data_IF_374268869964
#
_entry.id   IF_374268869964
#
_cell.length_a   1.000
_cell.length_b   1.000
_cell.length_c   1.000
_cell.angle_alpha   90.00
_cell.angle_beta   90.00
_cell.angle_gamma   90.00
#
_symmetry.space_group_name_H-M   'P 1'
#
loop_
_entity.id
_entity.type
_entity.pdbx_description
1 polymer ?
#
# COMPACT_ATOMS: atom_id res chain seq x y z
N UNK A 1 -1.00 -0.60 -28.30
CA UNK A 1 -1.16 -0.20 -27.39
C UNK A 1 -1.65 -0.93 -26.73
N UNK A 2 -2.96 -1.66 -26.78
CA UNK A 2 -3.48 -2.21 -25.55
C UNK A 2 -2.92 -2.94 -24.87
N UNK A 3 -1.86 -3.20 -24.96
CA UNK A 3 -0.79 -4.36 -24.07
C UNK A 3 -0.54 -3.27 -22.65
N UNK A 4 -0.67 -2.17 -23.31
CA UNK A 4 -0.32 -1.30 -22.25
C UNK A 4 -1.26 -0.90 -21.65
N UNK A 5 -2.23 -1.04 -21.56
CA UNK A 5 -3.75 -0.40 -21.10
C UNK A 5 -3.53 0.27 -19.89
N UNK A 6 -4.65 1.04 -19.57
CA UNK A 6 -4.66 1.69 -18.53
C UNK A 6 -5.05 1.50 -17.33
N UNK A 7 -4.19 1.33 -15.99
CA UNK A 7 -4.56 1.00 -14.99
C UNK A 7 -5.57 0.68 -14.52
N UNK A 8 -6.60 1.66 -15.05
CA UNK A 8 -7.69 1.98 -14.74
C UNK A 8 -8.48 1.20 -15.30
N UNK A 9 -8.59 0.60 -16.69
CA UNK A 9 -9.26 -0.36 -17.22
C UNK A 9 -9.25 -1.83 -16.52
N UNK A 10 -7.79 -2.15 -16.33
CA UNK A 10 -7.15 -2.83 -15.48
C UNK A 10 -7.94 -3.51 -14.30
N UNK A 11 -7.82 -2.55 -13.32
CA UNK A 11 -8.75 -2.49 -12.43
C UNK A 11 -10.18 -2.90 -12.17
N UNK A 12 -11.21 -2.39 -13.37
CA UNK A 12 -12.32 -2.50 -13.58
C UNK A 12 -12.59 -3.87 -14.07
N UNK A 13 -11.87 -4.76 -14.68
CA UNK A 13 -12.21 -5.84 -15.17
C UNK A 13 -11.37 -7.29 -13.72
N UNK A 14 -10.44 -6.68 -13.16
CA UNK A 14 -10.17 -7.22 -11.81
C UNK A 14 -11.63 -7.15 -10.82
N UNK A 15 -11.90 -5.97 -10.55
CA UNK A 15 -13.26 -6.04 -9.85
C UNK A 15 -14.18 -7.14 -9.78
N UNK A 16 -14.55 -7.33 -11.45
CA UNK A 16 -15.54 -8.72 -11.53
C UNK A 16 -14.62 -9.69 -11.13
N UNK A 17 -13.51 -10.13 -11.59
CA UNK A 17 -13.11 -11.30 -10.77
C UNK A 17 -13.20 -11.34 -9.62
N UNK A 18 -12.79 -10.21 -8.93
CA UNK A 18 -12.20 -10.41 -7.02
C UNK A 18 -14.17 -10.24 -6.56
N UNK A 19 -14.87 -9.99 -7.77
CA UNK A 19 -16.43 -10.01 -7.21
C UNK A 19 -17.08 -11.71 -7.08
N UNK A 20 -16.17 -12.35 -8.35
CA UNK A 20 -16.70 -13.61 -8.79
C UNK A 20 -15.52 -15.10 -7.42
N UNK A 21 -14.46 -14.05 -7.10
CA UNK A 21 -13.74 -14.58 -6.12
C UNK A 21 -13.18 -13.63 -4.93
N UNK A 22 -14.19 -13.48 -4.23
CA UNK A 22 -14.02 -12.04 -2.84
C UNK A 22 -12.58 -12.86 -2.50
N UNK A 23 -12.01 -13.96 -2.16
CA UNK A 23 -11.25 -14.67 -1.26
C UNK A 23 -10.01 -14.95 -1.59
N UNK A 24 -9.75 -14.66 -3.09
CA UNK A 24 -8.86 -14.97 -3.79
C UNK A 24 -7.49 -14.12 -3.93
N UNK A 25 -6.33 -14.62 -3.06
CA UNK A 25 -5.50 -13.80 -2.89
C UNK A 25 -4.77 -12.97 -4.26
N UNK A 26 -4.47 -13.88 -5.02
CA UNK A 26 -3.99 -13.33 -6.57
C UNK A 26 -4.84 -12.48 -7.03
N UNK A 27 -6.02 -12.33 -7.19
CA UNK A 27 -7.05 -11.65 -7.69
C UNK A 27 -6.92 -10.64 -6.96
N UNK A 28 -7.39 -10.26 -5.56
CA UNK A 28 -6.92 -9.07 -4.06
C UNK A 28 -5.47 -8.31 -4.92
N UNK A 29 -4.32 -9.34 -4.60
CA UNK A 29 -3.37 -8.87 -4.69
C UNK A 29 -3.16 -7.83 -6.37
N UNK A 30 -3.86 -8.61 -7.43
CA UNK A 30 -3.93 -7.90 -8.71
C UNK A 30 -4.56 -6.55 -8.46
N UNK A 31 -5.66 -6.66 -8.57
CA UNK A 31 -6.63 -6.02 -8.23
C UNK A 31 -5.95 -4.78 -7.32
N UNK A 32 -5.43 -4.63 -6.10
CA UNK A 32 -4.64 -3.81 -5.61
C UNK A 32 -3.68 -2.75 -6.14
N UNK A 33 -2.65 -3.63 -6.71
CA UNK A 33 -1.74 -3.13 -7.29
C UNK A 33 -2.15 -1.95 -8.48
N UNK A 34 -3.31 -2.46 -9.25
CA UNK A 34 -4.16 -1.97 -10.61
C UNK A 34 -4.44 -0.47 -10.22
N UNK A 35 -5.24 -0.85 -8.60
CA UNK A 35 -5.95 0.42 -8.43
C UNK A 35 -4.73 1.58 -7.98
N UNK A 36 -3.78 0.84 -7.42
CA UNK A 36 -2.55 2.09 -6.83
C UNK A 36 -2.02 2.58 -8.23
N UNK A 37 -2.04 1.80 -8.82
CA UNK A 37 -1.23 2.04 -10.56
C UNK A 37 -1.96 3.16 -11.24
N UNK A 38 -3.64 3.22 -11.14
CA UNK A 38 -4.47 4.20 -10.96
C UNK A 38 -4.48 5.34 -10.47
N UNK A 39 -3.92 5.44 -8.96
CA UNK A 39 -3.72 6.48 -8.47
C UNK A 39 -5.43 6.28 -7.25
N UNK A 40 -5.93 4.72 -7.31
CA UNK A 40 -6.94 4.78 -6.67
C UNK A 40 -6.67 4.41 -5.61
N UNK A 41 -5.97 5.03 -4.32
CA UNK A 41 -5.02 4.65 -3.55
C UNK A 41 -6.05 4.32 -2.34
N UNK A 42 -6.83 4.96 -1.84
CA UNK A 42 -7.59 4.29 -0.82
C UNK A 42 -8.57 3.03 -1.04
N UNK A 43 -8.72 2.83 -2.32
CA UNK A 43 -9.36 1.17 -3.04
C UNK A 43 -8.41 0.11 -3.12
N UNK A 44 -6.71 0.67 -2.99
CA UNK A 44 -6.19 -0.13 -2.98
C UNK A 44 -5.57 -0.52 -1.63
N UNK A 45 -5.59 0.63 -0.71
CA UNK A 45 -5.87 0.20 0.57
C UNK A 45 -6.46 -0.92 1.07
N UNK A 46 -7.76 -0.57 1.04
CA UNK A 46 -8.37 -1.53 1.70
C UNK A 46 -8.38 -3.19 0.94
N UNK A 47 -7.72 -3.37 -0.50
CA UNK A 47 -8.05 -4.75 -0.88
C UNK A 47 -6.46 -5.24 -0.54
N UNK A 48 -5.45 -4.14 -0.13
CA UNK A 48 -4.26 -5.00 0.34
C UNK A 48 -4.59 -5.57 1.98
N UNK A 49 -5.36 -4.63 2.56
CA UNK A 49 -5.85 -4.84 3.89
C UNK A 49 -6.61 -6.26 3.85
N UNK A 50 -7.50 -6.51 3.24
CA UNK A 50 -8.62 -7.92 3.32
C UNK A 50 -6.90 -9.09 3.18
N UNK A 51 -5.90 -8.68 2.08
CA UNK A 51 -4.74 -9.84 2.36
C UNK A 51 -4.44 -9.71 3.79
N UNK A 52 -4.20 -8.96 3.93
CA UNK A 52 -3.22 -8.61 5.63
C UNK A 52 -4.23 -9.19 6.57
N UNK A 53 -5.05 -8.77 6.75
CA UNK A 53 -5.88 -9.57 7.63
C UNK A 53 -6.36 -11.37 7.72
N UNK A 54 -6.31 -11.29 6.06
CA UNK A 54 -6.46 -12.90 6.32
C UNK A 54 -5.00 -13.87 6.01
N UNK A 55 -4.06 -12.74 6.19
CA UNK A 55 -2.13 -13.22 6.35
C UNK A 55 -1.52 -12.30 6.39
N UNK A 56 -1.76 -12.53 7.95
CA UNK A 56 -0.62 -10.90 8.21
C UNK A 56 1.18 -11.03 8.05
N UNK A 57 1.27 -12.07 7.62
CA UNK A 57 2.64 -12.61 7.38
C UNK A 57 2.84 -12.48 5.62
N UNK A 58 2.38 -12.14 5.29
CA UNK A 58 2.35 -11.33 3.72
C UNK A 58 2.77 -10.17 3.37
N UNK A 59 4.07 -10.30 3.37
CA UNK A 59 5.63 -8.86 3.27
C UNK A 59 4.83 -7.96 2.20
N UNK A 60 4.17 -8.59 0.88
CA UNK A 60 3.69 -7.82 -0.08
C UNK A 60 2.56 -6.56 0.15
N UNK A 61 1.91 -7.77 0.96
CA UNK A 61 0.51 -6.90 1.32
C UNK A 61 0.93 -6.20 2.14
N UNK A 62 1.60 -6.18 3.39
CA UNK A 62 1.97 -5.52 4.17
C UNK A 62 2.31 -3.96 3.32
N UNK A 63 3.56 -4.36 2.92
CA UNK A 63 4.39 -2.96 1.91
C UNK A 63 3.63 -2.16 1.12
N UNK A 64 2.65 -3.01 0.38
CA UNK A 64 1.54 -2.71 -0.41
C UNK A 64 0.61 -1.99 0.24
N UNK A 65 -0.18 -1.67 1.31
CA UNK A 65 -0.83 -1.36 2.47
C UNK A 65 -0.27 -0.08 2.88
N UNK A 66 0.94 -0.44 3.46
CA UNK A 66 1.68 1.01 3.79
C UNK A 66 1.52 2.15 2.71
N UNK A 67 2.16 1.69 1.32
CA UNK A 67 2.44 2.42 0.14
C UNK A 67 1.14 3.53 0.00
N UNK A 68 0.06 2.12 0.36
CA UNK A 68 -1.49 3.22 -0.11
C UNK A 68 -2.04 4.56 1.00
N UNK A 69 -0.96 3.67 2.43
CA UNK A 69 -1.76 4.73 3.48
C UNK A 69 -1.24 5.84 3.27
N UNK A 70 0.38 5.99 2.93
CA UNK A 70 1.17 7.07 2.31
C UNK A 70 0.53 7.80 1.44
N UNK A 71 0.11 7.47 0.16
CA UNK A 71 -0.76 7.99 -0.76
C UNK A 71 -2.02 8.63 -0.01
N UNK A 72 -2.49 8.48 0.59
CA UNK A 72 -3.83 8.34 1.64
C UNK A 72 -3.31 9.63 2.11
N UNK A 73 -2.68 9.92 2.93
CA UNK A 73 -2.11 10.63 3.78
C UNK A 73 -2.15 10.44 5.28
N UNK A 74 -1.96 9.18 5.63
CA UNK A 74 -2.07 8.75 6.75
C UNK A 74 -0.23 7.94 7.09
N UNK A 75 0.76 8.47 7.24
CA UNK A 75 1.92 8.30 7.39
C UNK A 75 2.10 7.50 8.56
N UNK A 76 1.20 7.90 9.83
CA UNK A 76 1.52 7.33 10.97
C UNK A 76 1.77 5.70 10.80
N UNK A 77 0.23 5.58 9.98
CA UNK A 77 -0.15 3.81 9.71
C UNK A 77 0.69 2.91 8.23
N UNK A 78 1.05 4.42 7.64
CA UNK A 78 2.13 3.47 6.56
C UNK A 78 3.24 3.51 7.16
N UNK A 79 3.78 3.82 8.15
CA UNK A 79 5.19 3.24 9.12
C UNK A 79 5.10 2.06 9.65
N UNK A 80 3.94 1.98 10.06
CA UNK A 80 3.49 0.33 11.01
C UNK A 80 3.80 -0.61 9.80
N UNK A 81 3.20 -0.63 9.12
CA UNK A 81 2.73 -1.55 7.96
C UNK A 81 4.09 -1.51 7.13
N UNK A 82 4.67 -0.59 6.66
CA UNK A 82 6.06 -0.49 6.30
C UNK A 82 7.38 -1.57 7.05
N UNK A 83 6.89 -0.61 8.37
CA UNK A 83 8.38 -1.60 9.03
C UNK A 83 8.03 -2.99 9.48
N UNK A 84 6.88 -3.29 9.50
CA UNK A 84 6.59 -5.14 9.55
C UNK A 84 6.94 -5.53 7.85
N UNK A 85 6.77 -4.95 6.96
CA UNK A 85 7.46 -5.61 5.74
C UNK A 85 9.07 -5.38 5.72
N UNK A 86 9.41 -4.86 6.31
CA UNK A 86 10.85 -4.60 6.57
C UNK A 86 11.16 -5.50 6.96
N UNK A 87 10.92 -5.24 8.53
CA UNK A 87 11.11 -6.84 9.69
C UNK A 87 10.92 -8.29 8.68
N UNK A 88 10.35 -8.00 8.13
CA UNK A 88 9.92 -9.86 7.69
C UNK A 88 10.94 -9.83 6.60
N UNK A 89 11.38 -8.79 5.75
CA UNK A 89 12.14 -9.22 4.34
C UNK A 89 12.95 -8.10 4.67
N UNK A 90 14.26 -8.30 5.64
CA UNK A 90 15.02 -7.17 5.94
C UNK A 90 16.29 -6.97 5.17
N UNK A 91 16.59 -7.53 4.00
CA UNK A 91 17.33 -7.80 2.84
C UNK A 91 16.46 -6.41 1.69
N UNK A 92 15.36 -6.69 1.27
CA UNK A 92 14.03 -5.62 0.48
C UNK A 92 14.75 -4.20 0.71
N UNK A 93 15.54 -4.12 -0.45
CA UNK A 93 15.55 -2.20 -0.35
C UNK A 93 14.37 -1.77 -0.87
N UNK A 94 13.47 -2.01 -1.13
CA UNK A 94 12.40 -1.19 -1.37
C UNK A 94 11.57 -0.91 -0.23
N UNK A 95 11.27 -2.33 0.62
CA UNK A 95 10.66 -1.99 1.75
C UNK A 95 11.15 -1.13 2.98
N UNK A 96 12.50 -1.26 2.73
CA UNK A 96 13.32 -0.38 3.72
C UNK A 96 13.64 1.40 3.05
N UNK A 97 13.58 1.32 1.91
CA UNK A 97 13.91 2.95 1.16
C UNK A 97 12.20 3.20 1.78
N UNK A 98 11.14 2.41 1.20
CA UNK A 98 10.06 2.90 1.92
C UNK A 98 9.38 3.79 2.75
N UNK A 99 10.07 2.92 3.89
CA UNK A 99 9.98 3.17 5.70
C UNK A 99 10.73 4.40 5.89
N UNK A 100 12.36 4.50 5.35
CA UNK A 100 13.00 5.64 5.64
C UNK A 100 12.16 7.07 5.00
N UNK A 101 11.45 6.83 4.12
CA UNK A 101 10.89 8.57 3.08
C UNK A 101 9.43 8.52 4.02
N UNK A 102 8.44 7.38 4.55
CA UNK A 102 7.55 7.61 5.51
C UNK A 102 8.31 8.32 6.60
N UNK A 103 9.43 7.87 7.55
CA UNK A 103 9.97 8.10 8.49
C UNK A 103 10.22 9.59 8.91
N UNK A 104 10.49 10.03 7.33
CA UNK A 104 11.07 11.44 7.07
C UNK A 104 10.07 12.31 7.10
N UNK A 105 8.79 11.90 6.34
CA UNK A 105 7.99 12.35 6.91
C UNK A 105 7.27 12.73 7.88
N UNK A 106 7.36 11.98 8.73
CA UNK A 106 6.74 12.18 9.99
C UNK A 106 7.83 12.89 10.96
N UNK A 107 9.04 12.72 10.78
CA UNK A 107 10.03 14.11 11.39
C UNK A 107 9.67 14.91 10.58
N UNK A 108 9.57 15.65 9.85
CA UNK A 108 9.20 16.92 9.10
C UNK A 108 7.75 17.40 9.78
N UNK A 109 6.64 16.42 9.78
CA UNK A 109 5.69 17.04 10.46
C UNK A 109 6.00 17.33 12.11
N UNK A 110 6.42 16.46 12.39
CA UNK A 110 6.87 16.66 14.09
C UNK A 110 7.65 17.76 14.26
N UNK A 111 8.56 18.19 13.61
CA UNK A 111 9.17 19.47 13.47
C UNK A 111 8.46 20.80 13.32
N UNK A 112 7.83 20.92 12.21
CA UNK A 112 6.89 21.85 12.05
C UNK A 112 5.88 22.31 12.51
N UNK A 113 5.48 20.80 13.62
CA UNK A 113 4.45 21.27 15.02
C UNK A 113 4.52 21.83 15.91
N UNK A 114 6.20 21.64 16.06
CA UNK A 114 7.28 22.06 17.26
C UNK A 114 7.28 23.69 16.80
N UNK A 115 7.60 23.72 15.73
CA UNK A 115 7.89 25.34 15.90
C UNK A 115 6.80 26.45 15.90
N UNK A 116 5.53 25.98 15.61
CA UNK A 116 4.21 26.34 15.97
C UNK A 116 3.77 26.67 16.98
N UNK A 117 4.21 25.78 18.05
CA UNK A 117 4.11 25.58 19.63
C UNK A 117 5.02 26.65 20.34
N UNK A 118 6.32 26.97 19.79
CA UNK A 118 7.17 27.66 20.33
C UNK A 118 6.89 29.20 19.81
#
# INVERSE_FOLDING_TARGET
MLGRGSPAAAAQLLERAAAAEPRSRSVLEALARAQFDAGQYAAAAGNFRLIVEASPSDDYAQFGLGLALARTGDPGAAAEHLALAAAMCPGHRHYADALRSVRATLRARSEMRKGFQD
#
